data_IF_739460868253
#
_entry.id   IF_739460868253
#
_cell.length_a   1.000
_cell.length_b   1.000
_cell.length_c   1.000
_cell.angle_alpha   90.00
_cell.angle_beta   90.00
_cell.angle_gamma   90.00
#
_symmetry.space_group_name_H-M   'P 1'
#
loop_
_entity.id
_entity.type
_entity.pdbx_description
1 polymer ?
#
# COMPACT_ATOMS: atom_id res chain seq x y z
N UNK A 1 -3.77 8.51 -1.50
CA UNK A 1 -2.69 7.60 -0.85
C UNK A 1 -3.41 6.87 -1.55
N UNK A 2 -1.62 5.69 -2.16
CA UNK A 2 -2.43 4.52 -2.83
C UNK A 2 -2.33 3.22 -1.42
N UNK A 3 -3.12 2.40 -1.94
CA UNK A 3 -3.41 1.22 -1.35
C UNK A 3 -2.41 1.13 -0.22
N UNK A 4 -2.49 1.03 1.07
CA UNK A 4 -1.87 0.49 2.53
C UNK A 4 -1.48 -0.90 2.12
N UNK A 5 -2.27 -1.45 2.01
CA UNK A 5 -2.53 -3.09 1.82
C UNK A 5 -1.96 -4.01 0.60
N UNK A 6 -1.42 -2.48 -0.34
CA UNK A 6 -0.83 -3.69 -1.76
C UNK A 6 0.84 -3.72 -1.75
N UNK A 7 1.05 -4.55 -2.20
CA UNK A 7 2.33 -4.79 -2.22
C UNK A 7 3.21 -3.72 -3.25
N UNK A 8 4.33 -3.24 -2.99
CA UNK A 8 4.97 -2.53 -4.09
C UNK A 8 4.89 -2.37 -5.62
N UNK A 9 4.26 -2.44 -6.70
CA UNK A 9 3.68 -2.66 -7.84
C UNK A 9 4.95 -1.92 -8.84
N UNK A 10 5.43 -2.46 -10.58
CA UNK A 10 5.74 -1.80 -11.28
C UNK A 10 4.64 -0.51 -12.03
N UNK A 11 5.21 -0.05 -12.72
CA UNK A 11 4.46 0.99 -13.83
C UNK A 11 3.32 0.27 -14.45
N UNK A 12 1.99 0.49 -14.18
CA UNK A 12 0.98 0.01 -14.94
C UNK A 12 1.19 -0.18 -16.67
N UNK A 13 0.21 -0.06 -17.00
CA UNK A 13 0.34 -0.46 -18.40
C UNK A 13 0.01 1.05 -19.02
N UNK A 14 -0.86 1.46 -18.47
CA UNK A 14 -1.89 2.88 -18.36
C UNK A 14 -0.50 3.70 -18.21
N UNK A 15 0.26 3.70 -17.57
CA UNK A 15 1.25 4.75 -17.17
C UNK A 15 2.26 4.73 -18.02
N UNK A 16 2.70 3.61 -17.95
CA UNK A 16 3.77 3.58 -19.69
C UNK A 16 3.47 3.99 -20.91
N UNK A 17 2.27 3.64 -21.10
CA UNK A 17 1.73 4.88 -22.41
C UNK A 17 1.90 6.16 -22.45
N UNK A 18 1.17 6.63 -21.29
CA UNK A 18 1.25 8.36 -20.39
C UNK A 18 2.85 8.71 -20.34
N UNK A 19 3.43 7.80 -19.96
CA UNK A 19 4.97 8.20 -19.97
C UNK A 19 5.68 8.71 -21.36
N UNK A 20 5.64 7.75 -22.15
CA UNK A 20 5.63 7.41 -23.42
C UNK A 20 5.33 8.25 -24.45
N UNK A 21 6.19 8.86 -25.29
CA UNK A 21 5.78 9.89 -25.92
C UNK A 21 5.23 9.38 -27.44
N UNK A 22 5.17 7.91 -27.88
CA UNK A 22 4.55 7.19 -28.64
C UNK A 22 4.41 5.65 -28.38
N UNK A 23 3.23 5.30 -28.17
CA UNK A 23 1.94 3.80 -28.03
C UNK A 23 2.05 3.48 -29.20
N UNK A 24 2.06 2.51 -29.92
CA UNK A 24 1.81 1.11 -30.32
C UNK A 24 1.59 0.06 -30.37
N UNK A 25 0.71 -0.50 -30.68
CA UNK A 25 0.09 -2.09 -30.87
C UNK A 25 0.60 -2.70 -32.26
N UNK A 26 1.81 -3.72 -32.14
CA UNK A 26 2.34 -3.78 -33.31
C UNK A 26 2.30 -5.34 -33.79
N UNK A 27 2.59 -5.99 -34.85
CA UNK A 27 2.84 -6.96 -35.26
C UNK A 27 4.23 -7.48 -35.47
N UNK A 28 4.24 -8.61 -35.31
CA UNK A 28 5.84 -8.81 -36.01
C UNK A 28 6.05 -9.35 -37.15
N UNK A 29 6.64 -8.94 -38.28
CA UNK A 29 6.95 -8.65 -39.65
C UNK A 29 8.16 -9.64 -39.74
N UNK A 30 9.23 -9.23 -39.73
CA UNK A 30 10.85 -9.56 -39.99
C UNK A 30 11.72 -8.83 -38.81
N UNK A 31 12.33 -9.60 -38.47
CA UNK A 31 13.80 -9.31 -37.83
C UNK A 31 15.05 -9.73 -38.94
N UNK A 32 16.07 -8.85 -38.77
CA UNK A 32 17.34 -9.03 -39.58
C UNK A 32 18.55 -8.47 -39.31
N UNK A 33 19.48 -9.51 -38.80
CA UNK A 33 20.95 -8.95 -38.52
C UNK A 33 21.40 -8.29 -39.53
N UNK A 34 22.01 -6.62 -39.30
CA UNK A 34 22.86 -6.51 -40.10
C UNK A 34 24.07 -6.70 -40.33
N UNK A 35 24.74 -6.79 -41.47
CA UNK A 35 26.37 -7.13 -41.50
C UNK A 35 27.17 -5.91 -41.39
N UNK A 36 28.43 -6.55 -40.46
CA UNK A 36 28.85 -5.54 -39.75
C UNK A 36 29.02 -4.59 -38.19
N UNK A 37 28.97 -3.95 -38.35
CA UNK A 37 29.01 -2.72 -37.36
C UNK A 37 27.73 -1.97 -37.22
N UNK A 38 26.76 -2.44 -38.14
CA UNK A 38 25.22 -1.58 -38.49
C UNK A 38 24.36 -2.01 -37.31
N UNK A 39 24.29 -3.30 -36.15
CA UNK A 39 23.48 -3.80 -35.59
C UNK A 39 22.36 -4.92 -36.23
N UNK A 40 21.08 -4.61 -35.30
CA UNK A 40 20.12 -5.30 -35.56
C UNK A 40 18.90 -4.60 -36.09
N UNK A 41 18.04 -4.59 -36.73
CA UNK A 41 16.50 -4.27 -36.73
C UNK A 41 15.54 -5.36 -36.79
N UNK A 42 14.24 -5.26 -36.17
CA UNK A 42 13.02 -5.56 -36.66
C UNK A 42 11.80 -4.64 -36.70
N UNK A 43 10.88 -4.90 -37.57
CA UNK A 43 9.81 -4.39 -38.28
C UNK A 43 8.49 -5.09 -37.98
N UNK A 44 7.87 -4.13 -37.69
CA UNK A 44 6.36 -4.45 -36.77
C UNK A 44 5.13 -3.67 -38.14
N UNK A 45 4.27 -4.21 -38.03
CA UNK A 45 3.06 -3.75 -38.99
C UNK A 45 2.09 -2.79 -37.49
N UNK A 46 1.68 -1.96 -37.73
CA UNK A 46 0.87 -1.17 -36.36
C UNK A 46 -0.34 -1.77 -37.12
N UNK A 47 -0.98 -1.98 -35.57
CA UNK A 47 -2.42 -2.60 -35.78
C UNK A 47 -3.32 -1.34 -35.28
N UNK A 48 -2.66 -0.66 -33.93
CA UNK A 48 -3.30 0.39 -33.45
C UNK A 48 -2.28 1.25 -32.80
N UNK A 49 -2.59 2.62 -33.18
CA UNK A 49 -1.45 3.61 -31.97
C UNK A 49 -2.44 4.23 -30.66
N UNK A 50 -2.19 3.47 -29.39
CA UNK A 50 -2.14 4.27 -28.44
C UNK A 50 -2.64 5.49 -27.99
N UNK A 51 -1.04 5.79 -28.55
CA UNK A 51 -0.60 7.35 -28.27
C UNK A 51 0.53 7.61 -29.37
N UNK A 52 0.50 8.45 -30.32
CA UNK A 52 1.46 9.25 -31.04
C UNK A 52 1.60 10.66 -31.79
N UNK A 53 2.55 11.26 -31.69
CA UNK A 53 2.76 12.53 -32.53
C UNK A 53 1.41 13.12 -33.54
N UNK A 54 1.04 14.13 -33.48
CA UNK A 54 -0.11 14.14 -34.41
C UNK A 54 0.65 13.95 -35.83
N UNK A 55 1.69 14.58 -36.15
CA UNK A 55 2.18 14.54 -37.74
C UNK A 55 3.32 12.93 -37.95
N UNK A 56 3.13 12.25 -37.71
CA UNK A 56 3.93 11.04 -37.71
C UNK A 56 3.01 9.94 -37.24
N UNK A 57 2.02 9.24 -38.18
CA UNK A 57 1.66 7.77 -37.71
C UNK A 57 2.09 6.76 -39.04
N UNK A 58 2.93 6.25 -38.80
CA UNK A 58 3.66 5.08 -39.53
C UNK A 58 2.58 3.87 -39.46
N UNK A 59 2.73 3.18 -40.76
CA UNK A 59 1.82 2.30 -40.66
C UNK A 59 2.49 1.10 -40.34
N UNK A 60 4.31 1.23 -40.35
CA UNK A 60 5.10 0.41 -40.05
C UNK A 60 5.81 1.01 -39.08
N UNK A 61 6.68 0.47 -38.11
CA UNK A 61 7.52 0.51 -36.94
C UNK A 61 9.08 -0.19 -37.44
N UNK A 62 9.99 0.72 -37.37
CA UNK A 62 11.16 0.05 -37.08
C UNK A 62 11.85 0.59 -35.98
N UNK A 63 12.42 -0.90 -35.62
CA UNK A 63 13.04 -0.96 -34.16
C UNK A 63 14.57 -1.49 -34.08
N UNK A 64 15.21 -0.90 -33.87
CA UNK A 64 16.89 -1.05 -34.02
C UNK A 64 17.36 -2.10 -33.12
N UNK A 65 16.73 -3.52 -32.99
CA UNK A 65 17.34 -4.62 -31.88
C UNK A 65 16.65 -5.41 -32.73
N UNK A 66 17.37 -6.30 -32.59
CA UNK A 66 16.33 -8.17 -33.04
C UNK A 66 15.49 -8.41 -32.30
N UNK A 67 14.56 -8.62 -32.39
CA UNK A 67 13.67 -8.90 -31.76
C UNK A 67 12.97 -10.25 -32.05
N UNK A 68 13.05 -11.29 -31.55
CA UNK A 68 12.48 -12.62 -31.96
C UNK A 68 11.33 -12.47 -31.49
N UNK A 69 10.67 -13.30 -32.63
CA UNK A 69 9.52 -13.25 -33.17
C UNK A 69 8.78 -13.94 -34.33
N UNK A 70 7.90 -14.34 -34.62
CA UNK A 70 7.19 -14.97 -35.99
C UNK A 70 6.44 -13.98 -36.86
N UNK A 71 5.53 -14.41 -37.92
CA UNK A 71 4.69 -13.38 -38.58
C UNK A 71 3.65 -13.79 -37.70
N UNK A 72 3.08 -12.71 -37.14
CA UNK A 72 1.88 -12.76 -36.19
C UNK A 72 1.68 -12.26 -34.49
N UNK A 73 2.81 -12.05 -34.15
CA UNK A 73 3.11 -12.33 -32.55
C UNK A 73 3.11 -11.12 -32.62
N UNK A 74 2.30 -10.43 -31.47
CA UNK A 74 1.73 -8.98 -31.07
C UNK A 74 2.93 -8.66 -30.04
N UNK A 75 3.05 -6.98 -29.92
CA UNK A 75 3.91 -6.25 -29.21
C UNK A 75 3.66 -5.03 -28.82
N UNK A 76 3.63 -4.71 -27.88
CA UNK A 76 3.12 -3.09 -27.13
C UNK A 76 4.87 -2.62 -27.22
N UNK A 77 4.77 -1.55 -28.22
CA UNK A 77 5.99 -0.83 -28.67
C UNK A 77 5.80 0.90 -28.00
N UNK A 78 6.62 1.08 -27.32
CA UNK A 78 6.62 2.30 -26.55
C UNK A 78 8.04 3.21 -26.98
N UNK A 79 8.05 4.31 -26.99
CA UNK A 79 8.98 5.13 -27.55
C UNK A 79 9.07 6.80 -26.74
N UNK A 80 10.08 7.59 -27.22
CA UNK A 80 10.24 8.70 -26.55
C UNK A 80 10.71 9.34 -27.88
N UNK A 81 10.54 10.52 -28.11
CA UNK A 81 10.74 11.81 -29.46
C UNK A 81 12.47 11.74 -29.00
N UNK A 82 12.90 12.01 -29.88
CA UNK A 82 14.37 12.39 -29.52
C UNK A 82 14.72 13.50 -29.71
N UNK A 83 15.30 14.41 -28.51
CA UNK A 83 15.28 15.94 -27.82
C UNK A 83 16.10 16.34 -29.10
N UNK A 84 16.72 15.85 -29.92
CA UNK A 84 17.42 16.80 -31.34
C UNK A 84 16.63 16.97 -32.38
N UNK A 85 15.34 16.22 -31.76
CA UNK A 85 14.63 16.31 -33.15
C UNK A 85 12.84 15.55 -33.17
N UNK A 86 12.15 16.81 -33.41
CA UNK A 86 10.65 16.24 -33.57
C UNK A 86 10.09 14.67 -33.96
N UNK A 87 10.87 14.38 -34.92
CA UNK A 87 10.35 13.35 -36.04
C UNK A 87 11.14 11.73 -36.15
N UNK A 88 11.96 12.07 -34.93
CA UNK A 88 12.60 10.36 -34.75
C UNK A 88 12.00 10.21 -33.36
N UNK A 89 12.01 8.77 -33.67
CA UNK A 89 11.16 7.91 -32.56
C UNK A 89 12.51 7.02 -32.01
N UNK A 90 12.72 7.34 -30.44
CA UNK A 90 13.74 6.23 -29.65
C UNK A 90 12.78 5.15 -29.12
N UNK A 91 13.01 4.11 -29.83
CA UNK A 91 11.80 2.74 -29.34
C UNK A 91 12.35 2.29 -28.21
N UNK A 92 11.69 2.18 -27.59
CA UNK A 92 12.18 1.17 -26.05
C UNK A 92 11.89 -0.39 -26.64
N UNK A 93 12.64 -1.57 -25.85
CA UNK A 93 12.21 -2.50 -26.24
C UNK A 93 11.06 -2.93 -26.30
N UNK A 94 10.22 -3.66 -27.67
CA UNK A 94 9.27 -4.08 -27.79
C UNK A 94 8.57 -5.03 -26.83
N UNK A 95 7.62 -5.53 -26.16
CA UNK A 95 7.20 -6.36 -25.29
C UNK A 95 5.92 -6.86 -25.63
N UNK A 96 6.44 -8.55 -26.16
CA UNK A 96 4.94 -9.60 -26.81
C UNK A 96 4.43 -9.81 -25.73
N UNK A 97 3.18 -9.34 -26.16
CA UNK A 97 1.85 -9.60 -26.10
C UNK A 97 1.22 -10.47 -26.29
N UNK A 98 0.11 -11.28 -25.61
CA UNK A 98 -1.16 -12.04 -26.20
C UNK A 98 -2.21 -11.02 -26.82
N UNK A 99 -2.55 -11.79 -28.02
CA UNK A 99 -4.26 -11.14 -28.18
C UNK A 99 -4.82 -10.83 -27.46
N UNK A 100 -5.06 -11.31 -25.79
CA UNK A 100 -5.87 -10.73 -25.14
C UNK A 100 -5.71 -9.60 -24.54
N UNK A 101 -4.09 -9.43 -24.23
CA UNK A 101 -3.59 -8.36 -23.60
C UNK A 101 -3.27 -7.02 -24.52
N UNK A 102 -3.35 -7.63 -25.76
CA UNK A 102 -3.52 -6.89 -26.93
C UNK A 102 -5.27 -5.87 -26.92
N UNK A 103 -6.19 -6.78 -26.54
CA UNK A 103 -7.50 -6.12 -26.69
C UNK A 103 -7.54 -5.47 -25.38
N UNK A 104 -6.79 -6.27 -24.13
CA UNK A 104 -7.02 -5.36 -22.65
C UNK A 104 -6.47 -3.92 -22.54
N UNK A 105 -5.26 -3.61 -23.63
CA UNK A 105 -4.94 -2.30 -23.21
C UNK A 105 -5.74 -1.52 -24.26
N UNK A 106 -6.08 -2.17 -25.10
CA UNK A 106 -6.78 -1.08 -26.75
C UNK A 106 -7.99 -0.61 -26.07
N UNK A 107 -8.75 -1.33 -25.02
CA UNK A 107 -9.69 -0.83 -24.41
C UNK A 107 -10.08 -0.66 -22.85
N UNK A 108 -8.69 -0.98 -22.19
CA UNK A 108 -8.48 0.47 -21.58
C UNK A 108 -9.21 1.64 -21.01
N UNK A 109 -9.75 2.41 -20.09
CA UNK A 109 -10.29 3.48 -20.20
C UNK A 109 -8.90 4.74 -19.87
N UNK A 110 -8.79 5.65 -20.73
CA UNK A 110 -7.40 6.55 -21.03
C UNK A 110 -7.25 7.22 -19.58
N UNK A 111 -5.57 7.34 -19.50
CA UNK A 111 -5.41 7.66 -18.36
C UNK A 111 -5.82 8.73 -17.81
N UNK A 112 -6.42 9.54 -18.17
CA UNK A 112 -6.58 10.74 -17.64
C UNK A 112 -8.45 10.88 -17.13
N UNK A 113 -8.98 9.25 -17.33
CA UNK A 113 -9.88 9.24 -16.98
C UNK A 113 -9.73 9.35 -15.01
N UNK A 114 -10.80 10.01 -14.60
CA UNK A 114 -10.96 9.74 -13.38
C UNK A 114 -10.83 8.21 -12.81
N UNK A 115 -9.93 7.91 -11.26
CA UNK A 115 -9.66 6.52 -11.46
C UNK A 115 -10.87 5.64 -10.64
N UNK A 116 -11.54 6.22 -10.34
CA UNK A 116 -13.18 5.92 -9.58
C UNK A 116 -13.68 4.86 -11.01
N UNK A 117 -14.12 5.53 -12.32
CA UNK A 117 -14.71 5.19 -13.39
C UNK A 117 -13.46 4.38 -14.09
N UNK A 118 -12.28 4.36 -13.48
CA UNK A 118 -10.95 3.14 -14.48
C UNK A 118 -11.20 1.94 -13.35
N UNK A 119 -11.38 2.05 -12.46
CA UNK A 119 -11.13 0.79 -11.69
C UNK A 119 -12.37 -0.28 -11.95
N UNK A 120 -13.21 -0.26 -11.98
CA UNK A 120 -14.11 -1.15 -12.57
C UNK A 120 -14.05 -2.07 -13.85
N UNK A 121 -13.55 -1.08 -15.07
CA UNK A 121 -12.73 -1.95 -15.63
C UNK A 121 -11.50 -3.05 -15.30
N UNK A 122 -10.89 -2.57 -14.55
CA UNK A 122 -9.43 -3.53 -14.29
C UNK A 122 -10.11 -4.29 -13.03
N UNK A 123 -11.12 -4.20 -12.40
CA UNK A 123 -11.39 -5.15 -11.03
C UNK A 123 -11.88 -7.21 -11.90
N UNK A 124 -12.47 -6.18 -13.15
CA UNK A 124 -12.98 -7.97 -14.10
C UNK A 124 -11.56 -8.79 -14.47
N UNK A 125 -10.79 -8.03 -14.43
CA UNK A 125 -9.04 -8.58 -15.14
C UNK A 125 -8.50 -9.11 -13.40
N UNK A 126 -8.54 -8.70 -11.88
CA UNK A 126 -7.79 -8.61 -10.98
C UNK A 126 -7.01 -9.73 -10.61
N UNK A 127 -7.73 -11.40 -11.18
CA UNK A 127 -6.91 -12.83 -10.98
C UNK A 127 -7.19 -13.25 -12.67
N UNK A 128 -7.01 -12.74 -14.04
CA UNK A 128 -7.19 -13.08 -15.02
C UNK A 128 -5.80 -14.07 -15.38
N UNK A 129 -6.09 -15.00 -16.46
CA UNK A 129 -5.04 -15.69 -16.15
C UNK A 129 -4.01 -15.42 -16.91
N UNK A 130 -3.55 -14.86 -17.76
CA UNK A 130 -2.47 -14.18 -18.28
C UNK A 130 -2.14 -12.94 -17.18
N UNK A 131 -0.80 -13.28 -16.76
CA UNK A 131 0.09 -12.72 -15.43
C UNK A 131 -0.03 -10.84 -15.81
N UNK A 132 0.34 -11.05 -17.14
CA UNK A 132 0.91 -9.48 -17.52
C UNK A 132 -0.40 -8.40 -17.45
N UNK A 133 -2.04 -9.16 -17.85
CA UNK A 133 -3.31 -8.56 -17.35
C UNK A 133 -3.54 -8.22 -15.83
N UNK A 134 -3.57 -9.81 -15.09
CA UNK A 134 -3.71 -9.85 -13.80
C UNK A 134 -3.08 -8.82 -12.92
N UNK A 135 -1.56 -8.91 -13.25
CA UNK A 135 -0.60 -8.15 -12.30
C UNK A 135 -0.68 -6.64 -12.97
N UNK A 136 -0.88 -5.56 -14.13
CA UNK A 136 -1.32 -4.85 -14.34
C UNK A 136 -3.09 -4.06 -13.81
N UNK A 137 -3.88 -5.31 -13.49
CA UNK A 137 -5.11 -5.07 -13.19
C UNK A 137 -4.78 -4.84 -11.59
N UNK A 138 -4.11 -5.49 -10.92
CA UNK A 138 -4.16 -4.89 -9.83
C UNK A 138 -3.14 -4.09 -8.98
N UNK A 139 -2.04 -3.45 -9.91
CA UNK A 139 -1.22 -2.91 -10.09
C UNK A 139 -1.97 -1.20 -10.28
N UNK A 140 -2.97 -0.98 -10.94
CA UNK A 140 -4.04 0.11 -10.89
C UNK A 140 -5.37 0.21 -9.81
N UNK A 141 -4.99 -1.09 -9.27
CA UNK A 141 -5.79 -0.69 -8.03
C UNK A 141 -4.56 -0.66 -6.80
N UNK A 142 -3.56 -0.89 -6.44
CA UNK A 142 -2.36 -0.91 -5.71
C UNK A 142 -1.84 0.58 -5.72
N UNK A 143 -2.33 1.74 -6.76
CA UNK A 143 -2.09 3.24 -7.08
C UNK A 143 -3.06 3.85 -6.70
N UNK A 144 -4.51 3.23 -6.92
CA UNK A 144 -5.49 4.20 -6.60
C UNK A 144 -5.19 4.88 -5.61
N UNK A 145 -5.90 5.82 -4.91
CA UNK A 145 -6.55 6.87 -4.05
C UNK A 145 -7.56 5.87 -3.41
N UNK A 146 -7.49 5.46 -2.08
CA UNK A 146 -8.77 4.92 -1.67
C UNK A 146 -9.93 5.35 -1.70
N UNK A 147 -10.04 7.05 -1.88
CA UNK A 147 -11.59 7.73 -1.87
C UNK A 147 -11.49 7.18 -3.36
N UNK A 148 -11.25 6.64 -4.59
CA UNK A 148 -11.66 6.25 -5.78
C UNK A 148 -11.89 5.17 -5.42
N UNK A 149 -10.82 3.75 -4.77
CA UNK A 149 -11.27 2.48 -4.61
C UNK A 149 -12.63 2.64 -3.79
N UNK A 150 -13.37 3.62 -2.96
CA UNK A 150 -14.42 3.24 -2.05
C UNK A 150 -15.33 4.26 -2.94
N UNK A 151 -14.89 5.27 -4.21
CA UNK A 151 -16.43 5.42 -5.05
C UNK A 151 -17.04 4.44 -6.21
N UNK A 152 -15.81 3.58 -6.50
CA UNK A 152 -16.20 2.29 -7.16
C UNK A 152 -16.82 1.18 -6.78
N UNK A 153 -16.80 1.08 -5.54
CA UNK A 153 -17.40 -0.27 -4.96
C UNK A 153 -18.53 -0.85 -5.16
N UNK A 154 -19.61 -0.58 -6.06
CA UNK A 154 -20.61 -0.95 -6.07
C UNK A 154 -20.63 -1.69 -7.36
N UNK A 155 -19.09 -1.49 -7.91
CA UNK A 155 -18.71 -2.68 -9.25
C UNK A 155 -18.11 -3.55 -8.96
N UNK A 156 -17.82 -3.71 -7.38
CA UNK A 156 -16.88 -4.69 -7.12
C UNK A 156 -17.76 -6.00 -7.02
N UNK A 157 -17.67 -7.04 -7.72
CA UNK A 157 -18.06 -8.83 -7.46
C UNK A 157 -17.91 -9.08 -5.81
N UNK A 158 -18.79 -9.33 -5.16
CA UNK A 158 -18.65 -10.00 -3.44
C UNK A 158 -18.19 -11.37 -3.59
N UNK A 159 -19.02 -12.30 -4.95
CA UNK A 159 -18.72 -13.55 -5.06
C UNK A 159 -16.95 -13.66 -5.50
N UNK A 160 -16.55 -12.82 -6.71
CA UNK A 160 -15.28 -13.05 -6.76
C UNK A 160 -14.29 -12.88 -5.72
N UNK A 161 -14.56 -11.83 -5.21
CA UNK A 161 -13.44 -11.95 -4.03
C UNK A 161 -13.40 -12.34 -2.71
N UNK A 162 -15.07 -13.24 -2.48
CA UNK A 162 -14.94 -14.82 -1.73
C UNK A 162 -14.09 -15.68 -1.97
N UNK A 163 -14.08 -15.89 -3.11
CA UNK A 163 -13.60 -16.86 -4.16
C UNK A 163 -12.14 -16.63 -3.83
N UNK A 164 -11.43 -15.04 -4.45
CA UNK A 164 -10.21 -14.96 -4.10
C UNK A 164 -9.30 -15.25 -2.76
N UNK A 165 -10.17 -14.54 -2.04
CA UNK A 165 -9.53 -14.91 0.03
C UNK A 165 -9.37 -15.94 -0.67
N UNK A 166 -10.40 -17.06 -0.70
CA UNK A 166 -10.50 -18.73 -0.49
C UNK A 166 -9.49 -19.53 -1.08
N UNK A 167 -9.12 -18.96 -2.23
CA UNK A 167 -8.40 -19.74 -3.07
C UNK A 167 -6.47 -19.78 -2.82
N UNK A 168 -6.15 -20.83 -2.86
CA UNK A 168 -4.62 -20.91 -2.81
C UNK A 168 -4.13 -20.97 -4.26
N UNK A 169 -4.29 -20.22 -4.89
CA UNK A 169 -3.93 -19.90 -6.87
C UNK A 169 -3.46 -18.36 -6.30
N UNK A 170 -4.28 -17.53 -5.43
CA UNK A 170 -3.93 -16.09 -5.07
C UNK A 170 -3.23 -16.36 -4.32
N UNK A 171 -1.96 -15.26 -5.25
CA UNK A 171 -0.90 -14.61 -4.69
C UNK A 171 -1.24 -13.87 -3.25
N UNK A 172 -0.48 -14.50 -1.93
CA UNK A 172 -0.91 -13.76 -0.77
C UNK A 172 -0.42 -12.33 -0.32
N UNK A 173 0.35 -11.91 -1.11
CA UNK A 173 -0.12 -10.40 -1.02
C UNK A 173 -1.07 -9.51 -1.74
N UNK A 174 -1.82 -10.16 -2.24
CA UNK A 174 -3.42 -10.07 -2.94
C UNK A 174 -4.49 -10.02 -1.83
N UNK A 175 -4.16 -10.33 -0.99
CA UNK A 175 -5.63 -11.14 -0.21
C UNK A 175 -5.88 -9.71 0.67
N UNK A 176 -4.85 -8.77 0.74
CA UNK A 176 -4.93 -7.57 1.52
C UNK A 176 -5.92 -6.91 0.56
N UNK A 177 -5.62 -6.33 -0.46
CA UNK A 177 -6.55 -5.60 -1.84
C UNK A 177 -7.85 -6.73 -0.90
N UNK A 178 -7.85 -7.70 -1.49
CA UNK A 178 -9.34 -8.27 -1.42
C UNK A 178 -10.21 -8.38 -0.07
N UNK A 179 -9.13 -8.41 0.72
CA UNK A 179 -9.95 -8.40 2.25
C UNK A 179 -10.15 -6.74 2.79
N UNK A 180 -9.45 -6.12 2.03
CA UNK A 180 -10.12 -4.30 1.83
C UNK A 180 -11.30 -4.24 1.12
N UNK A 181 -11.37 -4.78 -0.13
CA UNK A 181 -12.54 -4.47 -1.04
C UNK A 181 -13.61 -5.55 -0.82
N UNK A 182 -13.79 -6.54 -0.16
CA UNK A 182 -14.97 -7.33 0.89
C UNK A 182 -15.31 -6.62 1.48
N UNK A 183 -14.59 -5.86 2.91
CA UNK A 183 -15.40 -5.34 3.65
C UNK A 183 -15.87 -4.03 3.06
N UNK A 184 -15.74 -3.31 1.76
CA UNK A 184 -16.60 -2.28 1.61
C UNK A 184 -17.88 -2.80 0.36
N UNK A 185 -18.15 -4.12 0.16
CA UNK A 185 -19.42 -4.38 -0.04
C UNK A 185 -20.02 -5.58 0.42
N UNK A 186 -19.29 -6.21 1.65
CA UNK A 186 -19.86 -7.42 2.01
C UNK A 186 -21.30 -7.00 3.00
N UNK A 187 -20.97 -8.50 3.41
CA UNK A 187 -22.40 -8.50 4.71
C UNK A 187 -21.83 -9.16 5.94
N UNK A 188 -22.65 -10.45 6.49
CA UNK A 188 -22.26 -10.71 7.82
C UNK A 188 -21.64 -11.77 7.74
N UNK A 189 -21.84 -12.65 6.81
CA UNK A 189 -21.51 -13.45 5.96
C UNK A 189 -20.03 -13.71 5.81
N UNK A 190 -19.79 -12.62 4.82
CA UNK A 190 -18.75 -11.81 4.87
C UNK A 190 -17.85 -12.03 5.70
N UNK A 191 -18.23 -10.72 6.84
CA UNK A 191 -17.93 -10.47 8.56
C UNK A 191 -17.22 -11.94 8.95
N UNK A 192 -17.71 -13.12 8.52
CA UNK A 192 -17.38 -14.59 9.85
C UNK A 192 -16.70 -14.81 8.83
N UNK A 193 -16.61 -14.69 7.07
CA UNK A 193 -15.46 -15.32 6.67
C UNK A 193 -14.40 -15.03 6.71
N UNK A 194 -14.13 -13.14 7.19
CA UNK A 194 -12.83 -12.36 7.04
C UNK A 194 -12.36 -12.96 8.66
N UNK A 195 -13.47 -13.27 9.52
CA UNK A 195 -12.79 -13.35 10.72
C UNK A 195 -12.35 -14.90 11.02
N UNK A 196 -12.95 -15.98 11.12
CA UNK A 196 -11.88 -17.34 10.01
C UNK A 196 -10.58 -17.23 9.53
N UNK A 197 -10.48 -15.94 8.72
CA UNK A 197 -9.34 -15.82 7.89
C UNK A 197 -8.23 -15.09 9.06
N UNK A 198 -8.68 -14.51 9.87
CA UNK A 198 -8.17 -13.93 11.02
C UNK A 198 -7.82 -14.63 12.19
N UNK A 199 -8.96 -15.53 12.29
CA UNK A 199 -8.47 -16.84 13.30
C UNK A 199 -7.84 -17.85 13.19
N UNK A 200 -7.71 -18.66 11.69
CA UNK A 200 -6.45 -19.09 11.27
C UNK A 200 -5.40 -18.90 11.38
N UNK A 201 -4.47 -19.66 12.18
CA UNK A 201 -3.10 -19.21 12.36
C UNK A 201 -2.09 -20.42 11.64
N UNK A 202 -2.53 -21.34 11.24
CA UNK A 202 -1.80 -22.09 10.12
C UNK A 202 -0.78 -21.95 9.69
N UNK A 203 -0.83 -20.60 8.90
CA UNK A 203 0.62 -20.26 8.39
C UNK A 203 1.53 -18.90 9.24
N UNK A 204 2.45 -19.27 9.24
CA UNK A 204 3.59 -18.07 10.08
C UNK A 204 3.49 -17.28 9.85
N UNK A 205 3.38 -16.96 8.64
CA UNK A 205 3.88 -15.48 7.85
C UNK A 205 2.23 -15.40 6.85
N UNK A 206 1.60 -14.70 7.56
CA UNK A 206 0.46 -14.15 6.70
C UNK A 206 0.10 -12.77 5.92
N UNK A 207 0.66 -13.03 4.62
CA UNK A 207 0.65 -11.66 3.98
C UNK A 207 -0.52 -11.27 3.29
N UNK A 208 -1.21 -10.13 3.63
CA UNK A 208 -2.10 -9.26 3.53
C UNK A 208 -3.35 -9.80 4.52
N UNK A 209 -2.76 -10.12 5.48
CA UNK A 209 -3.68 -10.25 6.73
C UNK A 209 -4.14 -8.79 7.51
N UNK A 210 -3.85 -7.89 7.19
CA UNK A 210 -3.56 -6.22 7.23
C UNK A 210 -5.39 -5.98 6.64
N UNK A 211 -5.02 -6.48 5.56
CA UNK A 211 -6.34 -5.34 4.40
C UNK A 211 -7.45 -6.53 4.83
N UNK A 212 -6.90 -7.85 5.52
CA UNK A 212 -8.12 -8.57 5.54
C UNK A 212 -8.85 -8.26 7.11
N UNK A 213 -7.97 -7.58 8.19
CA UNK A 213 -8.59 -7.22 9.37
C UNK A 213 -9.31 -6.27 9.29
N UNK A 214 -8.59 -4.61 8.66
CA UNK A 214 -9.41 -3.63 7.60
C UNK A 214 -10.58 -4.23 7.16
N UNK A 215 -11.11 -4.77 6.31
CA UNK A 215 -12.11 -5.04 5.59
C UNK A 215 -13.15 -5.39 6.68
N UNK A 216 -12.71 -6.29 8.27
CA UNK A 216 -13.49 -6.83 9.10
C UNK A 216 -13.85 -6.24 10.15
N UNK A 217 -13.50 -5.23 10.23
CA UNK A 217 -13.75 -3.80 10.71
C UNK A 217 -14.32 -2.78 9.82
N UNK A 218 -14.62 -2.49 8.97
CA UNK A 218 -15.33 -2.32 7.85
C UNK A 218 -16.44 -2.48 7.85
N UNK A 219 -17.30 -4.07 7.96
CA UNK A 219 -18.17 -4.47 8.22
C UNK A 219 -18.86 -5.16 9.57
N UNK A 220 -17.59 -4.82 10.66
CA UNK A 220 -18.20 -4.72 12.18
C UNK A 220 -18.33 -3.77 12.90
N UNK A 221 -17.63 -2.77 12.48
CA UNK A 221 -17.71 -1.11 13.00
C UNK A 221 -16.59 -1.59 13.96
N UNK A 222 -17.13 -0.98 15.53
CA UNK A 222 -16.57 -1.08 16.67
C UNK A 222 -16.47 -2.51 17.45
N UNK A 223 -17.07 -3.22 17.26
CA UNK A 223 -17.30 -4.43 17.78
C UNK A 223 -16.13 -5.48 17.06
N UNK A 224 -15.48 -4.67 15.50
CA UNK A 224 -14.74 -5.51 15.36
C UNK A 224 -13.49 -4.88 15.54
N UNK A 225 -13.42 -3.95 16.01
CA UNK A 225 -12.03 -2.94 16.72
C UNK A 225 -12.10 -4.49 18.04
N UNK A 226 -13.16 -4.19 18.84
CA UNK A 226 -12.95 -5.03 20.18
C UNK A 226 -12.71 -6.05 19.90
N UNK A 227 -12.57 -6.83 19.12
CA UNK A 227 -12.76 -8.03 18.45
C UNK A 227 -11.19 -8.22 18.13
N UNK A 228 -10.51 -7.85 17.53
CA UNK A 228 -9.28 -7.47 16.96
C UNK A 228 -7.84 -6.96 18.35
N UNK A 229 -8.84 -6.07 19.31
CA UNK A 229 -8.00 -5.88 20.43
C UNK A 229 -7.23 -7.19 21.21
N UNK A 230 -8.55 -7.94 21.38
CA UNK A 230 -8.46 -9.35 22.12
C UNK A 230 -7.84 -10.20 21.29
N UNK A 231 -8.07 -10.57 20.21
CA UNK A 231 -6.82 -11.26 19.54
C UNK A 231 -5.74 -11.21 19.24
N UNK A 232 -5.83 -10.22 18.17
CA UNK A 232 -4.49 -9.54 17.91
C UNK A 232 -3.29 -8.76 18.48
N UNK A 233 -4.25 -7.93 19.59
CA UNK A 233 -2.49 -7.24 20.41
C UNK A 233 -2.56 -7.65 21.48
N UNK A 234 -3.82 -8.40 22.55
CA UNK A 234 -3.53 -8.72 23.79
C UNK A 234 -3.91 -10.15 24.09
N UNK A 235 -4.04 -11.50 22.93
CA UNK A 235 -3.36 -12.40 22.76
C UNK A 235 -1.56 -12.74 23.17
N UNK A 236 -0.99 -12.95 24.01
CA UNK A 236 0.45 -13.28 23.64
C UNK A 236 1.07 -14.64 23.04
N UNK A 237 -0.17 -15.52 22.40
CA UNK A 237 0.34 -16.14 21.47
C UNK A 237 -0.11 -15.66 20.06
N UNK A 238 -0.43 -14.16 19.84
CA UNK A 238 -0.78 -14.22 18.53
C UNK A 238 0.59 -13.33 18.09
N UNK A 239 1.12 -14.11 16.45
CA UNK A 239 2.23 -13.88 15.96
C UNK A 239 2.60 -12.42 16.06
N UNK A 240 4.10 -12.14 15.98
CA UNK A 240 4.27 -10.72 15.95
C UNK A 240 3.86 -9.61 14.75
N UNK A 241 4.20 -10.42 13.48
CA UNK A 241 3.82 -10.17 12.48
C UNK A 241 2.42 -9.71 12.02
N UNK A 242 1.44 -10.72 12.79
CA UNK A 242 0.36 -10.40 12.82
C UNK A 242 -0.17 -8.91 13.60
N UNK A 243 0.64 -8.97 14.65
CA UNK A 243 0.43 -7.50 15.64
C UNK A 243 0.84 -6.49 14.89
N UNK A 244 1.77 -6.40 14.13
CA UNK A 244 2.62 -5.09 12.71
C UNK A 244 1.38 -5.19 11.82
N UNK A 245 0.80 -6.36 11.57
CA UNK A 245 -0.18 -6.20 10.38
C UNK A 245 -1.98 -5.70 10.74
N UNK A 246 -2.02 -5.92 12.55
CA UNK A 246 -2.99 -5.08 12.82
C UNK A 246 -3.24 -3.76 12.96
N UNK A 247 -1.46 -3.17 13.78
CA UNK A 247 -0.90 -1.73 13.52
C UNK A 247 -1.26 -1.15 11.96
N UNK A 248 -0.81 -1.93 11.10
CA UNK A 248 -1.15 -1.31 10.32
C UNK A 248 -2.59 -1.43 9.73
N UNK A 249 -3.64 -2.07 9.85
CA UNK A 249 -4.98 -1.70 9.04
C UNK A 249 -5.62 -0.58 10.54
N UNK A 250 -5.35 -0.64 12.18
CA UNK A 250 -5.62 0.53 12.86
C UNK A 250 -5.00 1.86 12.20
N UNK A 251 -4.04 1.89 11.71
CA UNK A 251 -3.64 3.20 10.87
C UNK A 251 -4.50 3.73 9.56
N UNK A 252 -4.96 2.72 8.13
CA UNK A 252 -5.73 2.89 8.02
C UNK A 252 -6.91 3.28 7.99
N UNK A 253 -7.95 2.59 9.43
CA UNK A 253 -8.94 2.84 9.98
C UNK A 253 -8.88 4.60 10.52
N UNK A 254 -8.08 4.63 11.17
CA UNK A 254 -7.61 5.94 11.74
C UNK A 254 -7.61 7.02 10.74
N UNK A 255 -7.21 6.98 9.61
CA UNK A 255 -7.43 7.91 8.59
C UNK A 255 -8.09 7.91 7.40
N UNK A 256 -8.86 6.84 7.24
CA UNK A 256 -9.37 6.56 6.22
C UNK A 256 -11.00 5.99 6.50
N UNK A 257 -11.37 5.50 7.81
CA UNK A 257 -12.18 4.79 8.22
C UNK A 257 -13.44 5.41 8.45
N UNK A 258 -14.52 5.19 8.27
CA UNK A 258 -16.10 5.80 8.19
C UNK A 258 -16.29 6.54 9.57
N UNK A 259 -17.00 7.53 9.07
CA UNK A 259 -17.52 8.06 10.69
C UNK A 259 -17.92 7.25 11.80
N UNK A 260 -18.56 6.24 11.82
CA UNK A 260 -19.24 5.20 12.74
C UNK A 260 -18.25 4.23 13.15
N UNK A 261 -16.92 4.32 12.94
CA UNK A 261 -16.08 3.94 13.38
C UNK A 261 -14.95 4.68 14.23
N UNK A 262 -15.29 4.61 15.85
CA UNK A 262 -15.15 5.23 16.89
C UNK A 262 -13.35 5.57 16.57
N UNK A 263 -12.70 6.59 16.55
CA UNK A 263 -11.57 6.92 16.84
C UNK A 263 -10.61 6.45 18.49
N UNK A 264 -11.71 7.04 19.09
CA UNK A 264 -11.64 6.12 20.70
C UNK A 264 -11.39 5.02 20.88
N UNK A 265 -12.02 4.41 20.09
CA UNK A 265 -12.12 2.67 20.01
C UNK A 265 -10.81 2.16 19.03
N UNK A 266 -10.50 3.14 18.20
CA UNK A 266 -9.27 2.72 17.68
C UNK A 266 -7.76 2.83 18.47
N UNK A 267 -7.66 3.92 19.49
CA UNK A 267 -6.76 4.35 20.76
C UNK A 267 -7.00 3.14 21.65
N UNK A 268 -7.91 2.77 21.92
CA UNK A 268 -7.88 1.84 23.17
C UNK A 268 -7.47 0.01 22.67
N UNK A 269 -7.74 -0.07 20.79
CA UNK A 269 -7.52 -1.20 20.16
C UNK A 269 -6.05 -1.15 20.64
N UNK A 270 -5.34 -0.18 20.19
CA UNK A 270 -4.06 -0.21 20.43
C UNK A 270 -2.86 0.11 21.04
N UNK A 271 -4.05 0.57 22.65
CA UNK A 271 -3.22 -0.05 23.77
C UNK A 271 -3.25 -0.96 24.15
N UNK A 272 -3.58 -1.99 23.33
CA UNK A 272 -3.24 -3.60 23.69
C UNK A 272 -1.88 -3.95 23.40
N UNK A 273 -1.13 -3.16 22.46
CA UNK A 273 0.11 -3.30 21.87
C UNK A 273 1.26 -2.61 22.85
N UNK A 274 0.72 -2.21 23.81
CA UNK A 274 1.89 -1.69 24.69
C UNK A 274 2.37 -2.56 25.58
N UNK A 275 1.74 -3.88 25.78
CA UNK A 275 2.12 -4.85 26.38
C UNK A 275 2.95 -5.64 25.22
N UNK A 276 3.29 -5.39 24.51
CA UNK A 276 4.00 -6.43 23.03
C UNK A 276 5.76 -5.67 23.11
N UNK A 277 6.81 -6.29 23.48
CA UNK A 277 7.73 -5.74 23.57
C UNK A 277 8.15 -5.16 22.09
N UNK A 278 7.77 -6.12 21.02
CA UNK A 278 8.15 -5.91 19.57
C UNK A 278 7.65 -5.13 18.84
N UNK A 279 6.27 -5.14 19.36
CA UNK A 279 5.77 -4.08 18.57
C UNK A 279 5.34 -2.39 19.55
N UNK A 280 5.48 -2.47 20.67
CA UNK A 280 5.13 -1.13 21.66
C UNK A 280 5.39 0.17 21.41
N UNK A 281 6.76 0.39 20.80
CA UNK A 281 7.25 1.41 20.35
C UNK A 281 6.54 1.94 18.92
N UNK A 282 6.23 1.00 18.40
CA UNK A 282 5.56 1.73 16.71
C UNK A 282 3.92 1.69 17.46
N UNK A 283 3.21 1.11 18.67
CA UNK A 283 2.15 1.52 19.34
C UNK A 283 1.87 3.01 19.47
N UNK A 284 3.02 3.42 20.56
CA UNK A 284 3.57 4.73 21.35
C UNK A 284 3.70 5.68 20.07
N UNK A 285 4.08 5.22 19.04
CA UNK A 285 4.32 6.18 18.21
C UNK A 285 3.03 6.89 17.29
N UNK A 286 1.97 5.43 17.02
CA UNK A 286 1.04 5.74 16.63
C UNK A 286 0.04 6.67 17.79
N UNK A 287 0.15 6.72 19.06
CA UNK A 287 -1.08 6.93 20.14
C UNK A 287 -0.33 8.24 20.19
N UNK A 288 1.11 8.46 20.17
CA UNK A 288 1.31 10.18 20.07
C UNK A 288 1.39 11.04 19.00
N UNK A 289 0.82 10.45 17.65
CA UNK A 289 0.38 10.82 15.94
C UNK A 289 -0.99 11.32 16.47
N UNK A 290 -1.85 10.32 17.29
CA UNK A 290 -3.01 10.41 16.90
C UNK A 290 -3.77 11.30 18.64
N UNK A 291 -2.44 11.88 19.52
CA UNK A 291 -2.61 12.91 20.42
C UNK A 291 -3.38 12.26 21.59
N UNK A 292 -3.48 11.05 21.70
CA UNK A 292 -3.96 10.19 22.92
C UNK A 292 -2.55 10.07 24.09
N UNK A 293 -2.75 11.08 24.64
CA UNK A 293 -2.32 11.67 26.57
C UNK A 293 -2.83 10.60 27.15
N UNK A 294 -3.59 9.89 27.26
CA UNK A 294 -4.36 9.33 28.10
C UNK A 294 -3.47 7.93 28.63
N UNK A 295 -2.36 7.36 27.92
CA UNK A 295 -1.64 6.19 28.83
C UNK A 295 -0.36 6.84 29.22
N UNK A 296 -0.04 7.95 29.52
CA UNK A 296 1.24 8.53 30.06
C UNK A 296 1.80 7.44 31.20
N UNK A 297 1.24 7.24 32.43
CA UNK A 297 1.32 6.60 33.71
C UNK A 297 1.79 4.79 33.52
N UNK A 298 0.99 4.59 32.47
CA UNK A 298 1.19 3.08 31.86
C UNK A 298 2.43 3.07 30.93
N UNK A 299 2.90 4.09 30.06
CA UNK A 299 4.61 4.19 29.80
C UNK A 299 5.16 4.58 30.75
N UNK A 300 4.97 5.18 31.69
CA UNK A 300 6.09 5.35 32.33
C UNK A 300 5.98 4.43 33.55
N UNK A 301 5.22 3.44 33.69
CA UNK A 301 5.56 1.77 34.31
C UNK A 301 6.39 0.77 33.44
N UNK A 302 6.18 0.76 32.23
CA UNK A 302 6.89 0.30 30.98
C UNK A 302 8.06 0.83 30.86
N UNK A 303 8.30 1.86 31.31
CA UNK A 303 9.76 2.58 30.65
C UNK A 303 10.59 1.54 32.14
N UNK A 304 10.06 1.98 33.01
CA UNK A 304 11.00 1.23 34.20
C UNK A 304 11.05 -0.15 34.29
N UNK A 305 10.18 -1.12 33.47
CA UNK A 305 9.90 -2.39 33.48
C UNK A 305 11.48 -2.55 32.82
N UNK A 306 11.98 -4.27 33.42
CA UNK A 306 13.44 -4.35 32.78
C UNK A 306 13.01 -5.52 32.08
N UNK A 307 13.34 -5.62 30.87
CA UNK A 307 13.23 -6.73 30.16
C UNK A 307 14.68 -7.32 30.12
N UNK A 308 14.88 -8.73 29.93
CA UNK A 308 16.10 -9.05 29.70
C UNK A 308 16.22 -10.18 28.63
N UNK A 309 15.04 -10.28 28.23
CA UNK A 309 14.65 -11.13 27.07
C UNK A 309 14.80 -10.50 25.59
N UNK A 310 14.28 -9.28 25.76
CA UNK A 310 14.66 -8.44 24.36
C UNK A 310 14.87 -6.83 24.49
N UNK A 311 16.23 -6.73 25.22
CA UNK A 311 16.98 -5.49 25.48
C UNK A 311 16.89 -4.29 24.24
N UNK A 312 17.27 -4.87 22.91
CA UNK A 312 17.02 -4.20 21.97
C UNK A 312 15.71 -3.56 21.32
N UNK A 313 14.70 -4.43 21.88
CA UNK A 313 12.89 -3.89 22.16
C UNK A 313 12.83 -2.78 23.42
N UNK A 314 13.83 -3.16 24.06
CA UNK A 314 13.51 -2.47 25.62
C UNK A 314 14.09 -1.08 25.03
N UNK A 315 15.29 -0.92 24.42
CA UNK A 315 16.05 0.40 24.02
C UNK A 315 14.95 1.15 22.79
N UNK A 316 14.29 0.45 21.99
CA UNK A 316 13.29 1.02 21.45
C UNK A 316 11.91 2.06 22.09
N UNK A 317 11.32 0.90 22.97
CA UNK A 317 9.96 1.26 23.56
C UNK A 317 10.55 2.57 24.74
N UNK A 318 11.83 2.72 25.24
CA UNK A 318 12.46 3.74 26.36
C UNK A 318 12.26 5.04 25.24
N UNK A 319 13.07 5.31 24.02
CA UNK A 319 13.13 6.14 23.31
C UNK A 319 11.94 6.49 22.62
N UNK A 320 10.53 5.56 22.48
CA UNK A 320 9.32 6.03 21.62
C UNK A 320 8.62 6.82 23.04
N UNK A 321 8.93 6.03 24.23
CA UNK A 321 8.18 6.85 25.31
C UNK A 321 8.55 8.38 25.45
N UNK A 322 10.03 8.52 25.53
CA UNK A 322 10.26 9.66 25.93
C UNK A 322 9.98 10.78 24.66
N UNK A 323 9.62 10.31 23.44
CA UNK A 323 8.98 11.10 22.38
C UNK A 323 7.91 11.23 22.50
N UNK A 324 7.15 10.46 22.78
CA UNK A 324 5.61 11.18 23.17
C UNK A 324 5.31 11.58 23.95
N UNK A 325 6.35 11.79 25.23
CA UNK A 325 6.31 12.64 26.13
C UNK A 325 6.80 13.90 25.56
N UNK A 326 7.84 14.37 25.09
CA UNK A 326 8.15 15.38 24.44
C UNK A 326 6.67 15.99 23.26
N UNK A 327 6.21 14.70 23.31
CA UNK A 327 5.03 15.64 21.93
C UNK A 327 4.25 16.02 22.71
N UNK A 328 3.74 15.21 23.91
CA UNK A 328 2.20 15.61 24.72
C UNK A 328 2.71 16.81 25.89
N UNK A 329 4.27 17.02 25.95
CA UNK A 329 4.06 18.47 26.71
C UNK A 329 4.75 19.56 25.80
N UNK A 330 4.58 19.45 24.54
CA UNK A 330 4.42 20.67 23.02
C UNK A 330 3.21 20.58 22.80
N UNK A 331 1.88 19.86 23.23
CA UNK A 331 0.58 20.22 22.56
C UNK A 331 0.23 21.25 22.85
N UNK A 332 0.18 22.53 21.20
CA UNK A 332 -0.31 23.72 21.15
C UNK A 332 -1.52 23.61 21.21
N UNK A 333 -2.48 22.43 20.99
CA UNK A 333 -4.12 22.28 21.42
C UNK A 333 -4.46 22.93 22.81
N UNK A 334 -3.69 22.00 23.70
CA UNK A 334 -3.72 22.42 24.83
C UNK A 334 -4.20 24.03 25.36
N UNK A 335 -5.76 24.32 25.29
CA UNK A 335 -5.32 25.68 26.07
C UNK A 335 -6.14 25.18 27.08
N UNK A 336 -5.27 26.36 28.26
CA UNK A 336 -5.42 26.44 29.40
C UNK A 336 -4.04 25.24 30.33
N UNK A 337 -3.25 25.22 29.72
CA UNK A 337 -2.43 24.14 30.42
C UNK A 337 -3.22 22.71 30.89
N UNK A 338 -3.58 21.77 30.36
CA UNK A 338 -4.19 20.81 30.71
C UNK A 338 -3.09 19.72 31.40
N UNK A 339 -3.71 19.02 32.34
CA UNK A 339 -2.96 18.50 32.93
C UNK A 339 -1.87 17.24 32.54
N UNK A 340 -2.67 16.73 31.21
CA UNK A 340 -1.01 16.15 30.56
C UNK A 340 -0.01 16.60 30.10
N UNK A 341 -0.06 17.65 29.93
CA UNK A 341 1.07 18.66 29.32
C UNK A 341 1.88 18.47 30.93
N UNK A 342 1.53 19.60 31.59
CA UNK A 342 2.68 18.97 33.13
C UNK A 342 2.85 17.96 33.34
N UNK A 343 2.12 16.87 33.28
CA UNK A 343 2.14 15.20 33.59
C UNK A 343 3.46 15.38 32.94
N UNK A 344 3.56 15.26 31.69
CA UNK A 344 4.54 14.62 30.85
C UNK A 344 5.44 15.82 30.92
N UNK A 345 5.82 17.11 31.61
CA UNK A 345 7.00 17.97 31.46
C UNK A 345 7.51 16.84 32.86
N UNK A 346 7.04 17.15 34.08
CA UNK A 346 7.08 16.07 34.79
C UNK A 346 7.93 14.76 35.08
N UNK A 347 7.24 13.91 34.37
CA UNK A 347 7.90 12.35 33.71
C UNK A 347 9.12 12.77 32.88
N UNK A 348 9.48 13.80 32.22
CA UNK A 348 10.83 14.26 30.90
C UNK A 348 11.53 14.60 32.39
N UNK A 349 11.18 15.49 32.87
CA UNK A 349 12.85 15.92 33.96
C UNK A 349 12.71 14.62 34.87
N UNK A 350 11.78 13.64 35.28
CA UNK A 350 12.33 12.32 36.15
C UNK A 350 12.99 11.14 35.52
N UNK A 351 12.62 11.18 33.79
CA UNK A 351 13.67 10.09 33.15
C UNK A 351 15.24 11.11 33.19
N UNK A 352 15.16 12.49 32.98
CA UNK A 352 16.63 13.27 32.74
C UNK A 352 17.26 12.82 33.76
N UNK A 353 17.07 12.70 35.16
CA UNK A 353 17.78 12.40 36.22
C UNK A 353 18.87 11.11 35.83
N UNK A 354 17.61 9.77 35.32
CA UNK A 354 18.45 8.87 35.04
C UNK A 354 18.93 8.34 33.76
N UNK A 355 18.76 9.05 32.46
CA UNK A 355 18.81 8.77 30.98
C UNK A 355 19.01 10.33 30.83
N UNK A 356 20.24 11.21 31.04
CA UNK A 356 19.83 12.54 30.34
C UNK A 356 20.06 12.30 28.65
N UNK A 357 21.15 11.64 28.16
CA UNK A 357 21.68 11.55 26.68
C UNK A 357 20.41 11.09 26.00
N UNK A 358 19.47 9.89 26.51
CA UNK A 358 18.29 9.88 25.57
C UNK A 358 17.34 10.99 25.82
N UNK A 359 17.22 11.29 26.93
CA UNK A 359 16.30 12.80 26.73
C UNK A 359 16.84 13.82 25.31
N UNK A 360 18.23 14.26 25.86
CA UNK A 360 18.76 15.03 24.71
C UNK A 360 19.04 15.05 23.60
N UNK A 361 18.48 13.30 23.65
CA UNK A 361 18.89 12.56 21.61
C UNK A 361 17.75 13.05 21.25
N UNK A 362 16.66 12.56 21.77
CA UNK A 362 15.11 13.26 21.45
C UNK A 362 15.01 14.75 21.23
N UNK A 363 15.26 15.65 22.47
CA UNK A 363 14.94 16.55 21.82
C UNK A 363 15.43 17.45 20.47
N UNK A 364 16.76 16.56 20.37
CA UNK A 364 17.87 17.34 19.29
C UNK A 364 16.74 16.84 18.11
N UNK A 365 16.07 16.27 17.96
CA UNK A 365 15.39 15.30 16.63
C UNK A 365 13.91 16.45 16.89
N UNK A 366 13.34 16.29 17.28
CA UNK A 366 11.97 17.30 17.86
C UNK A 366 12.63 18.85 17.12
N UNK A 367 13.09 19.44 17.99
CA UNK A 367 13.65 20.83 17.31
C UNK A 367 14.09 20.43 16.10
N UNK A 368 14.86 19.73 15.49
CA UNK A 368 15.07 19.32 13.69
C UNK A 368 14.17 19.45 13.01
N UNK A 369 12.90 18.85 13.73
CA UNK A 369 11.40 18.82 12.82
C UNK A 369 10.66 20.21 12.84
N UNK A 370 10.50 20.90 13.84
CA UNK A 370 10.02 22.13 14.16
C UNK A 370 10.81 22.92 12.70
N UNK A 371 11.69 23.12 12.88
CA UNK A 371 13.07 24.11 11.20
C UNK A 371 12.03 24.05 10.27
N UNK A 372 11.87 22.56 9.61
CA UNK A 372 11.22 22.14 8.51
C UNK A 372 9.89 22.24 8.58
N UNK A 373 9.09 22.32 9.53
CA UNK A 373 7.40 22.74 8.88
C UNK A 373 7.45 24.00 9.34
N UNK A 374 8.26 25.22 9.49
CA UNK A 374 7.71 26.89 9.05
C UNK A 374 8.68 27.03 7.80
#
# INVERSE_FOLDING_TARGET
MACPFCAPTDPTLSERVSQSDAASLGQWVEAQEMDGSKGAETKFAVLSHLKFPEKVKPATIHVPEFVRGQTGDLFLLLGQLDPDSESIILWERPEAITETAFQYVNQAPAPETAPAKRLPYFHRFLEFSDPLIGDDAYAEFAKAPYEAVFAARESYSREKLRKWLTSEDVLAPRRGLYGLLLGLVGNDEDAQLLKQLIDDQSDSVRLGIDGVMAGFVLLRGNDGLRYLRLKIFEDPKTPITDVHAGLTAMRFLWRSGPPDISRDIIKETVHGALDRPEAADLAIADLARWKDWSVQEELMTLYHKKDTENPLGQIATRRAIIRYLLASSLDDDAKDQPQHVEQAKQYIEEIRKSDPRGVAAAERIFGRRRLRSD
#
